data_IF_060477725062
#
_entry.id   IF_060477725062
#
_cell.length_a   1.000
_cell.length_b   1.000
_cell.length_c   1.000
_cell.angle_alpha   90.00
_cell.angle_beta   90.00
_cell.angle_gamma   90.00
#
_symmetry.space_group_name_H-M   'P 1'
#
loop_
_entity.id
_entity.type
_entity.pdbx_description
1 polymer ?
#
# COMPACT_ATOMS: atom_id res chain seq x y z
N UNK A 1 -7.37 -36.80 56.84
CA UNK A 1 -6.58 -36.26 55.77
C UNK A 1 -6.48 -35.41 54.77
N UNK A 2 -5.20 -34.96 54.60
CA UNK A 2 -4.51 -33.50 53.89
C UNK A 2 -5.18 -32.43 54.17
N UNK A 3 -3.96 -31.67 54.88
CA UNK A 3 -3.20 -29.94 54.88
C UNK A 3 -3.64 -29.79 53.70
N UNK A 4 -4.03 -28.62 53.34
CA UNK A 4 -3.80 -27.58 51.67
C UNK A 4 -2.71 -26.94 51.99
N UNK A 5 -1.56 -26.94 51.55
CA UNK A 5 -0.43 -26.24 51.28
C UNK A 5 -0.64 -25.06 50.99
N UNK A 6 -0.34 -23.62 51.48
CA UNK A 6 -0.41 -22.57 50.60
C UNK A 6 1.30 -22.48 49.42
N UNK A 7 1.07 -22.47 48.17
CA UNK A 7 2.26 -22.15 47.33
C UNK A 7 2.95 -20.36 47.69
N UNK A 8 3.62 -20.50 48.55
CA UNK A 8 4.58 -19.17 48.57
C UNK A 8 5.27 -18.75 47.26
N UNK A 9 4.65 -17.83 46.20
CA UNK A 9 5.53 -17.68 44.95
C UNK A 9 6.70 -17.41 45.66
N UNK A 10 7.62 -17.46 45.63
CA UNK A 10 9.57 -17.31 45.86
C UNK A 10 9.75 -16.80 44.46
N UNK A 11 9.47 -15.91 44.04
CA UNK A 11 10.35 -14.71 43.14
C UNK A 11 11.87 -15.36 43.55
N UNK A 12 12.50 -15.94 42.68
CA UNK A 12 13.54 -16.65 42.53
C UNK A 12 14.49 -15.14 42.68
N UNK A 13 15.81 -14.92 44.11
CA UNK A 13 16.64 -14.54 44.38
C UNK A 13 17.53 -13.97 42.64
N UNK A 14 17.82 -14.98 41.57
CA UNK A 14 17.83 -15.03 40.62
C UNK A 14 16.91 -13.80 39.78
N UNK A 15 16.01 -13.51 39.59
CA UNK A 15 15.21 -12.92 39.00
C UNK A 15 15.61 -11.01 39.58
N UNK A 16 15.35 -11.04 41.10
CA UNK A 16 16.16 -9.80 41.96
C UNK A 16 17.35 -9.15 41.39
N UNK A 17 18.44 -10.20 41.04
CA UNK A 17 19.84 -9.90 40.54
C UNK A 17 19.51 -9.49 39.38
N UNK A 18 18.78 -9.91 38.07
CA UNK A 18 18.75 -9.57 37.23
C UNK A 18 17.72 -8.42 36.88
N UNK A 19 17.17 -7.89 37.74
CA UNK A 19 16.23 -6.92 37.77
C UNK A 19 17.36 -5.41 38.13
N UNK A 20 18.35 -5.80 39.28
CA UNK A 20 18.93 -4.71 40.10
C UNK A 20 20.13 -4.73 39.12
N UNK A 21 20.32 -5.61 38.35
CA UNK A 21 21.97 -5.07 37.16
C UNK A 21 21.35 -4.65 35.82
N UNK A 22 20.33 -5.04 35.78
CA UNK A 22 19.20 -3.56 34.61
C UNK A 22 19.05 -2.49 35.23
N UNK A 23 18.76 -2.78 35.81
CA UNK A 23 18.84 -0.74 36.58
C UNK A 23 20.02 -0.33 37.08
N UNK A 24 20.64 -1.38 37.77
CA UNK A 24 22.25 -0.34 37.98
C UNK A 24 22.99 -0.16 36.48
N UNK A 25 22.50 -1.20 35.31
CA UNK A 25 23.54 -0.66 34.14
C UNK A 25 22.69 0.40 33.36
N UNK A 26 21.30 0.38 33.61
CA UNK A 26 20.82 1.72 33.31
C UNK A 26 20.79 3.32 33.91
N UNK A 27 21.18 3.22 34.97
CA UNK A 27 22.05 4.25 35.68
C UNK A 27 22.81 4.57 35.29
N UNK A 28 23.77 3.58 35.17
CA UNK A 28 25.28 3.98 35.16
C UNK A 28 25.27 4.84 33.22
N UNK A 29 24.41 4.03 32.65
CA UNK A 29 24.31 5.20 31.44
C UNK A 29 23.84 6.39 31.22
N UNK A 30 22.70 6.42 32.24
CA UNK A 30 22.19 7.37 32.51
C UNK A 30 23.22 8.80 33.40
N UNK A 31 24.17 8.24 33.74
CA UNK A 31 25.06 9.04 34.60
C UNK A 31 26.28 9.68 34.13
N UNK A 32 26.73 8.59 32.62
CA UNK A 32 27.90 8.91 32.31
C UNK A 32 27.58 9.18 30.40
N UNK A 33 26.76 9.93 30.35
CA UNK A 33 26.82 10.39 29.03
C UNK A 33 26.55 9.20 27.91
N UNK A 34 26.04 8.62 27.71
CA UNK A 34 25.89 7.46 26.49
C UNK A 34 27.64 7.01 26.25
N UNK A 35 28.28 6.93 26.82
CA UNK A 35 29.71 6.59 26.18
C UNK A 35 29.78 5.20 26.92
N UNK A 36 29.63 3.71 26.09
CA UNK A 36 30.47 2.98 26.42
C UNK A 36 29.40 1.67 25.19
N UNK A 37 29.49 1.71 24.10
CA UNK A 37 29.78 0.83 22.31
C UNK A 37 30.68 1.04 21.68
N UNK A 38 31.74 0.34 21.56
CA UNK A 38 32.58 0.64 20.73
C UNK A 38 31.92 0.10 19.34
N UNK A 39 32.71 0.98 18.46
CA UNK A 39 31.99 0.99 17.16
C UNK A 39 31.94 -0.15 16.09
N UNK A 40 32.78 -0.98 17.16
CA UNK A 40 33.33 -2.44 16.92
C UNK A 40 32.16 -3.38 17.11
N UNK A 41 31.47 -3.11 18.01
CA UNK A 41 30.86 -4.39 18.73
C UNK A 41 29.55 -3.49 18.32
N UNK A 42 29.44 -2.96 17.84
CA UNK A 42 28.36 -2.81 17.09
C UNK A 42 27.80 -3.24 15.58
N UNK A 43 28.81 -2.81 14.89
CA UNK A 43 29.58 -3.29 13.33
C UNK A 43 29.56 -5.21 13.64
N UNK A 44 30.20 -5.82 15.00
CA UNK A 44 29.71 -7.29 15.16
C UNK A 44 28.60 -7.97 15.40
N UNK A 45 27.83 -6.66 15.91
CA UNK A 45 26.40 -7.33 16.05
C UNK A 45 25.49 -7.23 14.67
N UNK A 46 25.73 -5.77 13.56
CA UNK A 46 25.36 -5.45 12.68
C UNK A 46 25.76 -7.25 11.44
N UNK A 47 26.73 -7.48 11.77
CA UNK A 47 27.06 -8.54 10.33
C UNK A 47 26.77 -9.74 11.03
N UNK A 48 26.30 -10.09 12.45
CA UNK A 48 25.72 -11.05 12.56
C UNK A 48 24.06 -10.85 12.03
N UNK A 49 23.19 -10.07 12.21
CA UNK A 49 21.92 -9.86 12.01
C UNK A 49 21.67 -9.58 10.47
N UNK A 50 22.83 -9.63 10.04
CA UNK A 50 23.28 -9.40 8.28
C UNK A 50 22.51 -10.85 7.63
N UNK A 51 22.63 -12.04 8.67
CA UNK A 51 22.08 -13.39 8.01
C UNK A 51 20.76 -13.90 8.06
N UNK A 52 19.20 -12.88 7.46
CA UNK A 52 18.53 -13.22 7.17
C UNK A 52 17.38 -12.10 6.91
N UNK A 53 17.17 -12.17 5.77
CA UNK A 53 15.90 -11.32 5.01
C UNK A 53 17.05 -10.33 3.86
N UNK A 54 16.74 -11.06 2.31
CA UNK A 54 17.19 -10.23 1.11
C UNK A 54 15.57 -9.33 0.78
N UNK A 55 15.67 -7.88 1.54
CA UNK A 55 14.35 -7.44 0.50
C UNK A 55 14.84 -5.44 1.12
N UNK A 56 16.02 -5.42 -0.10
CA UNK A 56 16.12 -3.88 0.09
C UNK A 56 16.24 -3.68 -1.09
N UNK A 57 14.75 -2.85 -1.46
CA UNK A 57 14.99 -1.77 -2.31
C UNK A 57 15.29 -0.67 -1.77
N UNK A 58 16.08 0.10 -2.08
CA UNK A 58 16.42 1.58 -2.04
C UNK A 58 15.56 2.47 -2.74
N UNK A 59 14.59 3.54 -2.05
CA UNK A 59 14.54 4.93 -2.69
C UNK A 59 15.34 6.19 -3.38
N UNK A 60 15.01 6.84 -4.29
CA UNK A 60 16.40 7.12 -4.64
C UNK A 60 16.88 8.03 -4.12
N UNK A 61 16.32 8.79 -2.90
CA UNK A 61 17.01 9.91 -1.81
C UNK A 61 17.57 8.70 -0.57
N UNK A 62 17.99 7.52 -0.86
CA UNK A 62 18.84 7.01 0.49
C UNK A 62 17.84 6.35 1.67
N UNK A 63 16.58 6.44 1.88
CA UNK A 63 15.40 6.02 2.03
C UNK A 63 15.07 5.14 2.49
N UNK A 64 14.71 3.69 3.34
CA UNK A 64 14.41 2.51 3.09
C UNK A 64 13.18 2.68 3.19
N UNK A 65 12.36 1.92 2.04
CA UNK A 65 11.31 2.29 2.04
C UNK A 65 10.45 0.72 3.02
N UNK A 66 9.14 1.45 3.95
CA UNK A 66 8.71 0.57 4.93
C UNK A 66 7.42 -0.53 3.85
N UNK A 67 7.33 -0.09 2.48
CA UNK A 67 6.67 -0.77 1.68
C UNK A 67 4.77 -1.24 2.72
N UNK A 68 4.88 -0.19 3.16
CA UNK A 68 3.10 -0.52 3.99
C UNK A 68 2.05 -0.50 3.08
N UNK A 69 2.46 -0.27 1.82
CA UNK A 69 1.46 -0.19 0.83
C UNK A 69 1.37 -1.33 0.24
N UNK A 70 2.19 -2.40 0.22
CA UNK A 70 2.13 -4.07 -0.59
C UNK A 70 1.38 -4.77 0.40
N UNK A 71 0.28 -5.09 -0.46
CA UNK A 71 -0.69 -5.92 0.23
C UNK A 71 -0.68 -7.26 0.30
N UNK A 72 -0.87 -7.76 1.49
CA UNK A 72 -0.63 -9.24 1.59
C UNK A 72 -1.81 -10.08 0.58
N UNK A 73 -1.52 -10.97 -0.01
CA UNK A 73 -2.71 -12.21 -0.87
C UNK A 73 -3.02 -13.31 0.44
N UNK A 74 -4.50 -13.14 0.84
CA UNK A 74 -5.41 -13.89 1.52
C UNK A 74 -5.88 -14.86 0.86
N UNK A 75 -6.44 -14.92 -0.34
CA UNK A 75 -7.16 -15.67 -1.29
C UNK A 75 -6.33 -15.81 -2.43
N UNK A 76 -5.72 -17.26 -2.79
CA UNK A 76 -5.24 -17.47 -4.25
C UNK A 76 -5.68 -17.15 -5.28
N UNK A 77 -4.93 -16.45 -6.37
CA UNK A 77 -5.49 -15.91 -7.20
C UNK A 77 -4.33 -15.64 -8.43
N UNK A 78 -4.53 -15.78 -9.37
CA UNK A 78 -3.87 -15.73 -10.65
C UNK A 78 -2.87 -13.98 -10.41
N UNK A 79 -1.60 -14.16 -10.66
CA UNK A 79 -0.64 -13.48 -10.26
C UNK A 79 0.49 -13.04 -11.09
N UNK A 80 0.84 -11.92 -11.13
CA UNK A 80 2.28 -11.70 -11.43
C UNK A 80 3.11 -10.19 -10.76
N UNK A 81 3.49 -10.51 -10.18
CA UNK A 81 4.13 -9.11 -9.67
C UNK A 81 5.17 -8.51 -10.31
N UNK A 82 4.56 -6.72 -10.25
CA UNK A 82 5.72 -6.26 -11.45
C UNK A 82 6.26 -5.16 -10.36
N UNK A 83 7.61 -4.65 -10.30
CA UNK A 83 7.76 -3.46 -9.47
C UNK A 83 7.90 -2.84 -10.92
N UNK A 84 7.31 -1.43 -11.21
CA UNK A 84 8.24 -0.30 -11.26
C UNK A 84 8.68 1.10 -10.70
N UNK A 85 9.10 1.54 -11.39
CA UNK A 85 10.08 3.15 -10.81
C UNK A 85 8.92 3.58 -9.68
N UNK A 86 7.69 3.87 -10.02
CA UNK A 86 6.78 4.80 -9.06
C UNK A 86 5.98 3.91 -8.17
N UNK A 87 5.84 2.93 -8.59
CA UNK A 87 4.24 1.65 -8.09
C UNK A 87 4.86 0.37 -8.63
N UNK A 88 4.25 -0.72 -7.57
CA UNK A 88 4.11 -2.18 -7.66
C UNK A 88 2.60 -2.47 -8.65
N UNK A 89 2.56 -3.79 -8.98
CA UNK A 89 1.27 -4.36 -9.63
C UNK A 89 1.73 -5.25 -9.09
N UNK A 90 0.07 -6.38 -8.80
CA UNK A 90 0.03 -7.19 -9.19
C UNK A 90 -0.62 -7.70 -10.65
N UNK A 91 -0.45 -8.00 -11.39
CA UNK A 91 -1.65 -8.73 -12.85
C UNK A 91 -2.06 -9.68 -13.00
N UNK A 92 -3.35 -9.51 -13.26
CA UNK A 92 -4.19 -11.10 -13.33
C UNK A 92 -4.11 -11.13 -15.07
N UNK A 93 -3.58 -12.17 -15.42
CA UNK A 93 -3.80 -12.95 -16.74
C UNK A 93 -4.75 -12.91 -17.17
N UNK A 94 -5.68 -13.51 -16.26
CA UNK A 94 -7.36 -14.42 -16.44
C UNK A 94 -8.08 -13.00 -16.80
N UNK A 95 -7.97 -11.62 -16.21
CA UNK A 95 -8.80 -10.68 -16.10
C UNK A 95 -8.28 -9.41 -17.23
N UNK A 96 -7.01 -9.30 -17.43
CA UNK A 96 -5.97 -8.61 -18.66
C UNK A 96 -5.81 -7.44 -18.06
N UNK A 97 -6.44 -7.07 -16.47
CA UNK A 97 -5.90 -6.14 -15.51
C UNK A 97 -5.46 -6.42 -14.21
N UNK A 98 -4.26 -5.12 -13.44
CA UNK A 98 -4.29 -5.70 -12.11
C UNK A 98 -5.32 -6.32 -11.39
N UNK A 99 -4.66 -7.07 -10.11
CA UNK A 99 -5.85 -7.02 -8.87
C UNK A 99 -5.54 -6.56 -8.43
N UNK A 100 -4.49 -5.66 -7.88
CA UNK A 100 -3.99 -4.49 -7.22
C UNK A 100 -2.62 -3.71 -7.59
N UNK A 101 -3.03 -2.08 -7.61
CA UNK A 101 -1.80 -1.57 -7.89
C UNK A 101 -1.46 -1.07 -6.86
N UNK A 102 -0.13 -0.60 -6.27
CA UNK A 102 0.38 -0.05 -4.55
C UNK A 102 1.59 1.01 -4.76
N UNK A 103 1.63 1.94 -3.94
CA UNK A 103 2.62 2.72 -4.26
C UNK A 103 2.87 3.94 -3.01
N UNK A 104 3.64 4.47 -2.72
CA UNK A 104 4.05 5.01 -1.80
C UNK A 104 4.01 6.81 -2.19
N UNK A 105 3.40 7.01 -1.80
CA UNK A 105 3.35 9.24 -2.29
C UNK A 105 4.06 9.92 -1.14
N UNK A 106 5.02 10.11 -1.52
CA UNK A 106 5.65 11.52 -0.48
C UNK A 106 5.41 13.32 -1.15
N UNK A 107 5.23 13.77 -0.51
CA UNK A 107 5.09 15.42 -0.31
C UNK A 107 5.87 15.73 -1.48
N UNK A 108 7.81 15.13 -1.49
CA UNK A 108 8.74 15.47 -2.98
C UNK A 108 7.61 15.17 -4.32
N UNK A 109 7.51 14.11 -4.26
CA UNK A 109 6.81 13.14 -5.59
C UNK A 109 5.81 13.83 -5.62
N UNK A 110 4.63 14.67 -4.92
CA UNK A 110 3.45 15.39 -5.47
C UNK A 110 4.19 17.09 -6.20
N UNK A 111 5.36 17.16 -6.28
CA UNK A 111 5.67 18.04 -6.94
C UNK A 111 6.80 17.56 -8.53
N UNK A 112 6.73 18.32 -9.68
CA UNK A 112 7.09 18.17 -10.40
C UNK A 112 6.95 18.51 -12.14
N UNK A 113 8.05 18.70 -13.22
CA UNK A 113 7.70 19.24 -14.03
C UNK A 113 7.17 18.01 -15.31
N UNK A 114 7.09 16.69 -15.25
CA UNK A 114 7.08 15.94 -16.20
C UNK A 114 5.84 16.50 -16.63
N UNK A 115 5.87 16.00 -17.96
CA UNK A 115 3.89 15.82 -18.57
C UNK A 115 3.71 15.38 -19.00
N UNK A 116 2.32 14.84 -19.39
CA UNK A 116 2.02 13.38 -19.42
C UNK A 116 2.00 12.79 -20.64
N UNK A 117 2.47 11.80 -21.25
CA UNK A 117 3.02 11.18 -22.20
C UNK A 117 1.87 10.55 -23.12
N UNK A 118 0.72 10.62 -22.67
CA UNK A 118 -0.54 10.14 -23.22
C UNK A 118 -0.33 9.09 -23.97
N UNK A 119 1.08 8.60 -23.65
CA UNK A 119 1.32 7.49 -24.97
C UNK A 119 0.86 5.74 -24.03
N UNK A 120 -0.17 5.25 -24.08
CA UNK A 120 -0.50 3.98 -23.95
C UNK A 120 -0.34 2.76 -24.52
N UNK A 121 0.90 1.79 -23.62
CA UNK A 121 1.94 1.30 -24.30
C UNK A 121 1.57 -0.44 -23.69
N UNK A 122 1.58 -0.84 -24.12
CA UNK A 122 2.26 -2.65 -23.61
C UNK A 122 2.73 -2.52 -22.40
N UNK A 123 2.97 -3.39 -21.77
CA UNK A 123 4.19 -3.31 -20.35
C UNK A 123 4.95 -4.17 -20.73
N UNK A 124 6.08 -3.82 -21.08
CA UNK A 124 7.57 -4.90 -21.82
C UNK A 124 7.50 -5.79 -20.54
N UNK A 125 7.20 -5.88 -19.21
CA UNK A 125 7.50 -6.86 -18.44
C UNK A 125 6.55 -8.25 -18.67
N UNK A 126 5.40 -8.21 -19.22
CA UNK A 126 4.43 -9.05 -18.92
C UNK A 126 4.39 -9.56 -20.60
N UNK A 127 4.46 -11.10 -20.43
CA UNK A 127 4.31 -11.93 -22.02
C UNK A 127 3.52 -11.99 -22.69
N UNK A 128 3.82 -11.94 -23.97
CA UNK A 128 2.57 -11.71 -25.17
C UNK A 128 1.36 -13.27 -24.99
N UNK A 129 0.48 -12.85 -25.25
CA UNK A 129 -0.18 -11.56 -26.07
C UNK A 129 -0.36 -10.47 -24.84
N UNK A 130 -0.03 -9.11 -25.28
CA UNK A 130 -0.51 -8.07 -24.62
C UNK A 130 -1.54 -7.31 -24.61
N UNK A 131 -1.97 -6.57 -23.08
CA UNK A 131 -2.96 -5.45 -23.81
C UNK A 131 -2.90 -4.50 -24.51
N UNK A 132 -3.43 -3.63 -25.46
CA UNK A 132 -2.84 -2.78 -26.22
C UNK A 132 -3.92 -1.54 -26.23
N UNK A 133 -3.34 -0.32 -26.39
CA UNK A 133 -4.30 0.37 -26.54
C UNK A 133 -5.42 0.33 -27.86
N UNK A 134 -5.39 -0.34 -28.56
CA UNK A 134 -6.53 -0.76 -29.25
C UNK A 134 -7.79 -1.71 -28.92
N UNK A 135 -7.40 -2.43 -27.91
CA UNK A 135 -8.56 -2.89 -27.20
C UNK A 135 -10.02 -2.04 -26.16
N UNK A 136 -9.28 -0.90 -25.63
CA UNK A 136 -10.23 0.15 -25.38
C UNK A 136 -10.85 0.84 -26.42
N UNK A 137 -10.24 1.30 -27.39
CA UNK A 137 -10.99 1.84 -28.80
C UNK A 137 -12.64 1.60 -29.19
N UNK A 138 -13.25 2.54 -29.03
CA UNK A 138 -14.51 2.40 -29.12
C UNK A 138 -15.28 1.36 -27.96
N UNK A 139 -14.43 1.15 -27.20
CA UNK A 139 -15.39 0.07 -25.97
C UNK A 139 -16.15 0.71 -25.27
N UNK A 140 -16.28 2.25 -25.04
CA UNK A 140 -16.90 2.84 -24.26
C UNK A 140 -16.53 3.72 -22.99
N UNK A 141 -15.18 2.84 -22.89
CA UNK A 141 -14.74 3.29 -21.01
C UNK A 141 -13.43 3.90 -21.69
N UNK A 142 -13.16 4.90 -20.51
CA UNK A 142 -11.45 5.75 -20.51
C UNK A 142 -10.57 4.36 -19.83
N UNK A 143 -9.78 4.58 -20.48
CA UNK A 143 -8.30 4.04 -19.75
C UNK A 143 -7.66 4.47 -18.47
N UNK A 144 -8.25 3.63 -17.71
CA UNK A 144 -8.05 4.28 -16.29
C UNK A 144 -6.94 4.40 -15.54
N UNK A 145 -6.46 4.79 -15.20
CA UNK A 145 -5.06 4.91 -14.42
C UNK A 145 -5.55 4.30 -13.13
N UNK A 146 -4.55 2.84 -12.26
CA UNK A 146 -4.58 2.95 -10.62
C UNK A 146 -4.01 3.68 -10.05
N UNK A 147 -2.04 3.69 -10.35
CA UNK A 147 -1.06 4.47 -10.42
C UNK A 147 -1.45 6.02 -11.22
N UNK A 148 -1.99 7.22 -10.88
CA UNK A 148 -2.27 8.03 -11.83
C UNK A 148 -1.04 8.38 -11.52
N UNK A 149 -0.73 9.03 -13.12
CA UNK A 149 0.11 9.92 -13.93
C UNK A 149 0.81 11.06 -13.20
N UNK A 150 -0.20 11.90 -12.57
CA UNK A 150 0.12 12.98 -11.93
C UNK A 150 0.76 12.66 -10.58
N UNK A 151 0.65 11.48 -10.02
CA UNK A 151 1.94 11.33 -8.94
C UNK A 151 2.40 10.81 -9.04
N UNK A 152 3.49 10.67 -11.11
CA UNK A 152 4.40 10.34 -11.17
C UNK A 152 5.46 11.51 -12.17
N UNK A 153 5.07 12.57 -11.66
CA UNK A 153 5.40 13.60 -12.13
C UNK A 153 7.45 14.24 -11.99
N UNK A 154 7.69 13.67 -10.92
CA UNK A 154 9.18 13.67 -10.26
C UNK A 154 10.02 12.91 -10.80
N UNK A 155 9.55 12.16 -11.81
CA UNK A 155 10.43 11.16 -12.97
C UNK A 155 9.92 10.66 -14.35
N UNK A 156 10.66 11.22 -15.01
CA UNK A 156 10.35 10.72 -16.60
C UNK A 156 10.10 9.77 -16.79
N UNK A 157 10.70 8.28 -16.07
CA UNK A 157 10.41 7.31 -15.97
C UNK A 157 9.52 6.43 -16.02
N UNK A 158 9.21 7.11 -13.96
CA UNK A 158 7.58 7.15 -13.66
C UNK A 158 6.95 7.68 -14.57
N UNK A 159 6.64 8.53 -15.04
CA UNK A 159 5.59 8.84 -15.98
C UNK A 159 5.35 8.15 -17.05
N UNK A 160 6.57 7.52 -17.72
CA UNK A 160 6.37 6.62 -19.23
C UNK A 160 5.64 5.16 -18.13
N UNK A 161 5.82 4.39 -17.64
CA UNK A 161 5.62 3.32 -16.81
C UNK A 161 4.13 3.86 -16.36
N UNK A 162 3.81 4.93 -15.73
CA UNK A 162 2.15 5.01 -14.98
C UNK A 162 1.17 4.72 -16.59
N UNK A 163 2.35 4.73 -18.20
CA UNK A 163 0.99 4.81 -18.93
C UNK A 163 0.88 3.26 -19.51
N UNK A 164 1.52 2.03 -18.84
CA UNK A 164 1.44 1.25 -19.14
C UNK A 164 -0.06 0.41 -18.80
N UNK A 165 0.01 -0.94 -20.04
CA UNK A 165 -1.27 -1.01 -19.66
C UNK A 165 -1.81 -2.14 -19.11
N UNK A 166 -0.76 -2.61 -17.75
CA UNK A 166 -0.89 -3.14 -16.69
C UNK A 166 -1.57 -2.46 -15.44
N UNK A 167 -1.38 -1.30 -15.78
CA UNK A 167 -1.59 -0.15 -14.58
C UNK A 167 -3.08 0.42 -14.99
N UNK A 168 -3.84 -0.20 -16.29
CA UNK A 168 -5.12 0.59 -16.91
C UNK A 168 -5.99 -0.24 -16.88
N UNK A 169 -7.60 0.08 -16.21
CA UNK A 169 -8.67 -0.30 -16.22
C UNK A 169 -9.72 -0.12 -17.21
N UNK A 170 -10.64 -0.94 -17.68
CA UNK A 170 -11.74 0.17 -18.03
C UNK A 170 -12.77 0.78 -17.12
N UNK A 171 -12.48 1.89 -17.39
CA UNK A 171 -13.21 2.72 -16.46
C UNK A 171 -14.63 3.93 -16.93
N UNK A 172 -15.15 3.53 -16.41
CA UNK A 172 -16.25 4.72 -17.04
C UNK A 172 -16.09 5.93 -17.17
N UNK A 173 -16.15 6.92 -18.06
CA UNK A 173 -15.79 8.07 -18.06
C UNK A 173 -16.21 9.02 -17.14
N UNK A 174 -17.02 8.70 -16.48
CA UNK A 174 -17.86 9.91 -15.73
C UNK A 174 -17.00 9.21 -13.61
N UNK A 175 -17.02 8.45 -13.96
CA UNK A 175 -15.96 8.00 -12.36
C UNK A 175 -14.53 8.44 -12.76
N UNK A 176 -13.73 8.19 -13.64
CA UNK A 176 -12.88 8.21 -14.45
C UNK A 176 -12.11 9.80 -13.97
N UNK A 177 -13.51 10.36 -14.95
CA UNK A 177 -12.82 12.16 -14.73
C UNK A 177 -13.06 12.55 -13.54
N UNK A 178 -14.18 12.53 -12.56
CA UNK A 178 -15.05 13.08 -11.29
C UNK A 178 -14.25 12.21 -10.37
N UNK A 179 -15.38 11.42 -9.62
CA UNK A 179 -15.29 10.77 -7.96
C UNK A 179 -13.75 10.05 -7.97
N UNK A 180 -13.20 9.40 -9.13
CA UNK A 180 -11.91 8.73 -9.21
C UNK A 180 -10.61 9.85 -8.64
N UNK A 181 -11.01 11.08 -9.75
CA UNK A 181 -10.12 11.80 -10.15
C UNK A 181 -10.01 12.63 -8.53
N UNK A 182 -11.04 12.77 -8.36
CA UNK A 182 -11.35 13.82 -6.91
C UNK A 182 -10.52 13.54 -5.91
N UNK A 183 -10.34 11.91 -5.84
CA UNK A 183 -9.76 10.77 -4.79
C UNK A 183 -8.51 11.01 -5.21
N UNK A 184 -7.55 11.19 -6.57
CA UNK A 184 -6.49 11.16 -6.49
C UNK A 184 -5.98 12.70 -6.07
N UNK A 185 -6.65 13.77 -6.30
CA UNK A 185 -6.36 15.13 -6.16
C UNK A 185 -6.14 14.56 -4.58
N UNK A 186 -7.09 14.33 -3.38
CA UNK A 186 -7.03 14.20 -2.08
C UNK A 186 -6.16 13.73 -1.88
N UNK A 187 -5.42 12.45 -2.27
CA UNK A 187 -4.12 12.03 -1.88
C UNK A 187 -3.03 12.77 -1.90
N UNK A 188 -2.96 13.05 -2.98
CA UNK A 188 -2.20 14.28 -3.32
C UNK A 188 -1.81 15.37 -2.46
N UNK A 189 -3.02 16.12 -1.78
CA UNK A 189 -3.61 16.89 -0.62
C UNK A 189 -2.45 16.23 0.77
N UNK A 190 -3.15 14.79 0.96
CA UNK A 190 -2.68 14.55 2.42
C UNK A 190 -1.42 13.66 2.04
N UNK A 191 -0.93 13.62 1.29
CA UNK A 191 0.71 13.67 1.20
C UNK A 191 1.30 15.08 1.36
N UNK A 192 0.64 16.50 0.70
CA UNK A 192 1.39 17.52 0.86
C UNK A 192 1.14 17.74 2.32
N UNK A 193 0.43 17.34 3.03
CA UNK A 193 -0.14 17.53 4.29
C UNK A 193 0.68 16.72 5.83
N UNK A 194 0.74 15.72 5.66
CA UNK A 194 1.06 14.71 6.28
C UNK A 194 2.63 14.23 5.82
N UNK A 195 3.31 14.35 5.17
CA UNK A 195 4.40 13.93 4.27
C UNK A 195 4.49 12.69 3.76
N UNK A 196 3.54 11.70 3.83
CA UNK A 196 3.74 10.37 3.27
C UNK A 196 2.28 10.02 3.19
N UNK A 197 1.64 9.45 2.31
CA UNK A 197 0.67 8.51 1.93
C UNK A 197 1.02 7.36 1.39
N UNK A 198 0.48 5.66 1.94
CA UNK A 198 0.20 4.65 1.38
C UNK A 198 -1.07 3.96 0.50
N UNK A 199 -0.88 4.09 -1.05
CA UNK A 199 -1.93 3.44 -1.55
C UNK A 199 -1.96 2.62 -2.23
N UNK A 200 -3.13 1.47 -2.28
CA UNK A 200 -3.05 0.58 -2.63
C UNK A 200 -4.79 0.77 -3.87
N UNK A 201 -4.49 0.68 -4.81
CA UNK A 201 -6.12 0.53 -5.34
C UNK A 201 -5.95 -0.98 -6.37
N UNK A 202 -7.28 -1.08 -6.77
CA UNK A 202 -7.84 -1.88 -8.04
C UNK A 202 -9.50 -2.27 -8.10
N UNK A 203 -9.29 -3.36 -8.96
CA UNK A 203 -10.44 -3.10 -9.41
C UNK A 203 -11.31 -4.76 -8.87
N UNK A 204 -12.70 -4.40 -8.54
CA UNK A 204 -13.79 -5.44 -7.99
C UNK A 204 -14.61 -6.15 -9.13
N UNK A 205 -14.51 -7.47 -9.21
CA UNK A 205 -15.58 -8.45 -10.18
C UNK A 205 -16.51 -8.94 -9.07
N UNK A 206 -17.65 -9.09 -9.69
CA UNK A 206 -18.55 -9.35 -8.90
C UNK A 206 -19.32 -10.95 -9.20
N UNK A 207 -18.16 -11.36 -10.35
CA UNK A 207 -18.86 -12.39 -10.87
C UNK A 207 -17.46 -12.65 -11.92
N UNK A 208 -17.58 -14.39 -11.63
CA UNK A 208 -16.20 -15.13 -12.49
C UNK A 208 -16.47 -14.87 -14.10
N UNK A 209 -17.26 -13.91 -14.70
CA UNK A 209 -17.48 -13.58 -16.13
C UNK A 209 -18.02 -12.65 -16.51
N UNK A 210 -17.24 -11.71 -16.08
CA UNK A 210 -17.46 -10.50 -16.46
C UNK A 210 -17.65 -10.16 -17.90
N UNK A 211 -17.85 -8.84 -17.89
CA UNK A 211 -18.08 -8.02 -19.69
C UNK A 211 -16.41 -7.74 -19.69
N UNK A 212 -15.94 -8.25 -21.31
CA UNK A 212 -14.81 -7.80 -21.75
C UNK A 212 -14.86 -6.95 -22.55
N UNK A 213 -13.90 -6.25 -23.58
CA UNK A 213 -13.50 -5.33 -24.86
C UNK A 213 -12.42 -5.75 -25.01
N UNK A 214 -12.40 -5.17 -26.53
CA UNK A 214 -11.23 -5.20 -27.35
C UNK A 214 -10.49 -7.06 -27.57
N UNK A 215 -9.27 -6.42 -28.25
CA UNK A 215 -9.34 -7.76 -29.22
C UNK A 215 -8.84 -9.60 -27.71
N UNK A 216 -7.51 -8.82 -26.97
CA UNK A 216 -7.06 -9.53 -25.94
C UNK A 216 -8.46 -9.48 -24.71
N UNK A 217 -9.62 -9.32 -24.91
CA UNK A 217 -10.89 -9.50 -23.92
C UNK A 217 -10.19 -9.20 -22.77
N UNK A 218 -9.98 -7.81 -22.44
CA UNK A 218 -10.09 -7.37 -21.51
C UNK A 218 -11.33 -7.13 -20.43
N UNK A 219 -11.12 -7.52 -19.07
CA UNK A 219 -12.59 -7.89 -18.28
C UNK A 219 -12.59 -6.48 -17.91
N UNK A 220 -13.64 -5.91 -17.90
CA UNK A 220 -14.34 -4.70 -17.45
C UNK A 220 -14.96 -4.64 -16.14
N UNK A 221 -14.02 -4.01 -15.32
CA UNK A 221 -14.64 -3.99 -13.51
C UNK A 221 -16.12 -3.75 -13.01
N UNK A 222 -16.59 -4.45 -12.26
CA UNK A 222 -18.14 -4.17 -11.75
C UNK A 222 -17.85 -2.76 -10.82
N UNK A 223 -16.84 -2.71 -10.12
CA UNK A 223 -16.56 -1.75 -9.04
C UNK A 223 -14.95 -1.59 -9.21
N UNK A 224 -14.45 -0.44 -7.90
CA UNK A 224 -12.91 -0.20 -8.23
C UNK A 224 -13.18 -0.07 -6.17
N UNK A 225 -11.84 -0.49 -5.68
CA UNK A 225 -11.50 -0.09 -4.12
C UNK A 225 -10.14 1.06 -4.22
N UNK A 226 -10.15 1.65 -3.27
CA UNK A 226 -8.82 1.90 -2.82
C UNK A 226 -8.36 2.28 -1.39
N UNK A 227 -7.60 1.88 -1.12
CA UNK A 227 -7.41 1.91 0.19
C UNK A 227 -5.98 2.95 0.69
N UNK A 228 -6.16 3.98 1.54
CA UNK A 228 -4.97 5.15 2.15
C UNK A 228 -4.84 4.74 3.46
N UNK A 229 -2.99 4.91 4.07
CA UNK A 229 -2.94 4.87 5.09
C UNK A 229 -1.92 6.29 5.03
N UNK A 230 -2.24 6.85 6.40
CA UNK A 230 -1.51 8.01 6.83
C UNK A 230 -1.19 7.34 7.95
N UNK A 231 0.31 7.44 7.86
CA UNK A 231 1.18 6.85 8.63
C UNK A 231 1.69 8.09 9.20
N UNK A 232 1.54 7.61 10.90
CA UNK A 232 2.20 8.26 11.52
C UNK A 232 2.26 7.65 13.00
N UNK A 233 3.41 7.10 13.59
CA UNK A 233 3.68 5.79 15.12
C UNK A 233 2.55 6.42 16.30
N UNK A 234 1.82 7.66 16.00
CA UNK A 234 0.78 7.62 17.67
C UNK A 234 -0.55 7.31 17.12
N UNK A 235 -1.09 7.89 15.92
CA UNK A 235 -2.49 8.03 15.42
C UNK A 235 -2.34 7.82 13.99
N UNK A 236 -2.29 6.50 13.81
CA UNK A 236 -2.21 6.36 12.32
C UNK A 236 -3.68 6.29 11.31
N UNK A 237 -3.92 6.82 10.29
CA UNK A 237 -5.54 6.57 9.89
C UNK A 237 -5.63 5.89 8.57
N UNK A 238 -6.33 4.86 8.86
CA UNK A 238 -6.30 4.33 7.54
C UNK A 238 -7.83 4.51 6.96
N UNK A 239 -7.99 4.48 5.56
CA UNK A 239 -8.94 4.61 4.85
C UNK A 239 -9.71 4.37 3.81
N UNK A 240 -10.49 3.46 3.74
CA UNK A 240 -11.32 2.61 2.63
C UNK A 240 -12.46 3.34 2.10
N UNK A 241 -12.02 2.88 0.43
CA UNK A 241 -13.18 3.59 -0.60
C UNK A 241 -13.91 2.47 -1.32
N UNK A 242 -15.06 2.31 -2.04
CA UNK A 242 -15.94 1.29 -2.70
C UNK A 242 -16.35 2.59 -3.39
N UNK A 243 -16.21 2.15 -5.06
CA UNK A 243 -16.76 2.96 -6.20
C UNK A 243 -17.39 1.42 -7.10
N UNK A 244 -18.73 2.08 -7.69
CA UNK A 244 -19.38 1.41 -8.20
C UNK A 244 -18.27 1.64 -9.77
N UNK A 245 -18.02 1.18 -11.03
CA UNK A 245 -17.88 1.14 -12.45
C UNK A 245 -18.92 1.92 -12.94
N UNK A 246 -19.49 3.32 -12.92
CA UNK A 246 -20.85 3.81 -13.36
C UNK A 246 -20.53 5.26 -13.08
N UNK A 247 -21.57 6.03 -13.60
CA UNK A 247 -21.73 7.37 -13.32
C UNK A 247 -22.21 7.61 -12.49
N UNK A 248 -21.25 8.72 -11.41
CA UNK A 248 -21.64 9.61 -10.52
C UNK A 248 -20.81 10.73 -10.40
N UNK A 249 -21.66 11.46 -9.39
CA UNK A 249 -20.86 12.59 -8.69
C UNK A 249 -21.33 12.83 -7.53
N UNK A 250 -20.76 12.50 -6.21
CA UNK A 250 -21.29 12.61 -4.96
C UNK A 250 -20.11 13.04 -4.18
N UNK A 251 -20.06 13.32 -3.01
CA UNK A 251 -19.12 13.74 -1.91
C UNK A 251 -18.30 12.79 -1.41
N UNK A 252 -16.57 12.38 -1.47
CA UNK A 252 -16.03 11.41 -1.12
C UNK A 252 -16.15 10.60 -0.22
N UNK A 253 -16.71 11.54 0.87
CA UNK A 253 -17.54 10.97 2.24
C UNK A 253 -18.17 9.73 1.84
N UNK A 254 -19.04 9.83 1.03
CA UNK A 254 -20.22 8.77 1.03
C UNK A 254 -19.91 7.44 0.14
N UNK A 255 -18.29 7.59 -0.13
CA UNK A 255 -17.41 6.05 -0.61
C UNK A 255 -16.63 4.94 0.40
N UNK A 256 -16.37 6.28 1.39
CA UNK A 256 -16.01 5.94 2.70
C UNK A 256 -16.66 4.38 3.10
N UNK A 257 -15.30 3.08 3.32
CA UNK A 257 -15.99 2.36 4.04
C UNK A 257 -14.86 1.93 4.85
N UNK A 258 -14.95 0.77 5.56
CA UNK A 258 -14.13 0.04 6.68
C UNK A 258 -12.94 -0.28 6.04
N UNK A 259 -11.59 -0.24 6.36
CA UNK A 259 -10.47 -1.11 5.18
C UNK A 259 -10.88 -2.36 5.40
N UNK A 260 -11.44 -3.04 6.91
CA UNK A 260 -11.84 -4.62 6.62
C UNK A 260 -12.89 -5.04 5.88
N UNK A 261 -13.89 -4.35 5.07
CA UNK A 261 -14.34 -4.28 4.36
C UNK A 261 -13.95 -4.60 2.83
N UNK A 262 -13.00 -3.57 2.67
CA UNK A 262 -11.81 -3.62 1.48
C UNK A 262 -11.75 -5.11 1.08
N UNK A 263 -11.15 -5.73 2.45
CA UNK A 263 -10.82 -7.15 2.61
C UNK A 263 -11.69 -8.19 2.22
N UNK A 264 -12.87 -7.99 2.86
CA UNK A 264 -13.86 -8.81 2.64
C UNK A 264 -14.01 -9.22 0.90
N UNK A 265 -14.37 -8.07 0.39
CA UNK A 265 -14.37 -8.44 -0.85
C UNK A 265 -13.06 -8.32 -1.61
N UNK A 266 -12.15 -8.12 -1.56
CA UNK A 266 -10.89 -8.40 -2.04
C UNK A 266 -10.35 -9.57 -1.78
N UNK A 267 -10.36 -10.02 -1.11
CA UNK A 267 -9.43 -10.96 -0.19
C UNK A 267 -7.92 -10.37 -0.15
N UNK A 268 -7.52 -9.44 0.02
CA UNK A 268 -5.96 -8.64 0.38
C UNK A 268 -6.50 -8.43 2.02
N UNK A 269 -5.14 -8.46 2.33
CA UNK A 269 -4.90 -8.16 4.08
C UNK A 269 -3.84 -6.83 3.27
N UNK A 270 -4.15 -5.67 3.65
CA UNK A 270 -3.95 -4.06 3.80
C UNK A 270 -2.94 -3.77 4.73
N UNK A 271 -2.31 -2.93 4.60
CA UNK A 271 -1.27 -2.30 5.31
C UNK A 271 -0.74 -3.32 6.20
N UNK A 272 -0.63 -4.71 6.12
CA UNK A 272 0.04 -5.81 6.91
C UNK A 272 1.21 -6.02 7.41
N UNK A 273 1.88 -4.49 7.37
CA UNK A 273 3.07 -4.73 7.71
C UNK A 273 3.19 -3.60 9.59
N UNK A 274 2.08 -2.81 9.57
CA UNK A 274 1.90 -2.33 10.48
C UNK A 274 1.66 -3.42 11.86
N UNK A 275 2.10 -2.76 13.31
CA UNK A 275 1.57 -3.60 14.31
C UNK A 275 0.29 -4.09 14.36
N UNK A 276 -0.18 -5.54 14.68
CA UNK A 276 -1.38 -6.13 14.35
C UNK A 276 -2.49 -5.12 15.55
N UNK A 277 -1.93 -4.98 16.32
CA UNK A 277 -2.94 -4.22 17.44
C UNK A 277 -3.81 -2.83 17.06
N UNK A 278 -2.50 -2.50 16.17
CA UNK A 278 -2.94 -0.71 15.34
C UNK A 278 -3.74 -0.93 13.42
N UNK A 279 -3.32 -1.74 13.53
CA UNK A 279 -3.79 -2.44 12.05
C UNK A 279 -5.17 -2.52 12.31
N UNK A 280 -5.39 -3.23 12.81
CA UNK A 280 -7.05 -3.89 13.61
C UNK A 280 -7.72 -2.96 13.93
N UNK A 281 -7.33 -2.14 14.91
CA UNK A 281 -8.08 -0.92 14.99
C UNK A 281 -8.59 0.32 14.16
N UNK A 282 -7.41 0.25 13.51
CA UNK A 282 -7.64 1.58 12.24
C UNK A 282 -8.19 0.99 10.76
N UNK A 283 -8.51 -0.26 10.86
CA UNK A 283 -9.14 -0.83 9.95
C UNK A 283 -10.14 -1.31 10.27
N UNK A 284 -10.86 -1.35 10.79
CA UNK A 284 -12.35 -1.77 11.80
C UNK A 284 -13.25 -0.42 11.76
N UNK A 285 -12.84 0.78 11.68
CA UNK A 285 -13.18 2.20 11.88
C UNK A 285 -13.55 2.50 10.48
N UNK A 286 -14.40 3.80 9.80
CA UNK A 286 -14.59 4.97 9.13
C UNK A 286 -14.07 5.98 10.05
N UNK A 287 -12.95 6.50 9.05
CA UNK A 287 -12.33 7.82 10.05
C UNK A 287 -13.35 9.26 9.84
N UNK A 288 -13.35 9.53 10.87
CA UNK A 288 -14.47 10.80 11.09
C UNK A 288 -13.45 12.04 10.97
N UNK A 289 -13.83 13.13 10.39
CA UNK A 289 -13.13 14.34 10.36
C UNK A 289 -12.21 14.81 9.37
N UNK A 290 -12.03 13.67 8.32
CA UNK A 290 -11.10 13.24 6.79
C UNK A 290 -11.34 14.85 6.25
N UNK A 291 -10.71 15.68 5.92
CA UNK A 291 -11.06 16.74 4.74
C UNK A 291 -10.17 16.34 3.37
N UNK A 292 -11.14 16.36 2.55
CA UNK A 292 -10.77 16.20 1.04
C UNK A 292 -10.13 17.14 0.28
#
# INVERSE_FOLDING_TARGET
MAKKRKKQAGGGLKGFILLAAIIIGALYLYQNDGKIFSSETIRTLTDKASVTENTNAKAPDGRYSLQLEIPKTIRQRDETIITHTGYTVSYNHHYKTPNWVAWELTRQETTGEEGRTNQFLPDPSLPEPRVETSDYTHSGYDRGHMAPAADMKWSKQAMKESFYMSNICPQNRKLNRDDWGDLEESCRKWAKKYGTVYIACGPIYDTSSPKRIGKHQVAVPDRFFKVVLIYNRKNPIAMGFLFENKAHHQNLKNYMVKVDQVEEETGLDFFSKVPDEVENRIESIVPEGIAF
#
